data_IF_974374894347
#
_entry.id   IF_974374894347
#
_cell.length_a   1.000
_cell.length_b   1.000
_cell.length_c   1.000
_cell.angle_alpha   90.00
_cell.angle_beta   90.00
_cell.angle_gamma   90.00
#
_symmetry.space_group_name_H-M   'P 1'
#
loop_
_entity.id
_entity.type
_entity.pdbx_description
1 polymer ?
#
# COMPACT_ATOMS: atom_id res chain seq x y z
N UNK A 1 -14.85 16.26 3.90
CA UNK A 1 -14.94 15.07 2.88
C UNK A 1 -14.25 15.24 1.40
N UNK A 2 -13.37 14.21 1.18
CA UNK A 2 -12.60 14.10 0.00
C UNK A 2 -11.51 13.38 -0.25
N UNK A 3 -10.83 13.84 -1.05
CA UNK A 3 -9.80 13.36 -1.99
C UNK A 3 -8.73 14.05 -1.53
N UNK A 4 -7.61 13.21 -0.86
CA UNK A 4 -6.01 13.83 -0.74
C UNK A 4 -4.75 12.90 -1.19
N UNK A 5 -3.59 13.64 -1.83
CA UNK A 5 -3.06 12.69 -2.49
C UNK A 5 -1.97 12.22 -0.87
N UNK A 6 -1.33 10.94 -1.13
CA UNK A 6 -1.32 10.15 -0.17
C UNK A 6 0.82 10.49 -0.21
N UNK A 7 1.60 10.14 0.74
CA UNK A 7 3.23 10.02 0.43
C UNK A 7 3.32 8.45 0.94
N UNK A 8 2.92 8.06 -0.68
CA UNK A 8 2.90 6.74 -0.24
C UNK A 8 3.89 5.96 -1.43
N UNK A 9 4.23 4.92 -1.20
CA UNK A 9 5.24 3.93 -1.84
C UNK A 9 3.90 3.05 -2.87
N UNK A 10 4.49 2.58 -3.89
CA UNK A 10 3.73 1.60 -4.52
C UNK A 10 4.85 0.61 -5.03
N UNK A 11 4.47 -0.83 -4.82
CA UNK A 11 6.11 -1.85 -5.01
C UNK A 11 5.29 -2.83 -5.96
N UNK A 12 5.50 -3.57 -6.61
CA UNK A 12 4.99 -4.37 -7.53
C UNK A 12 5.85 -5.92 -7.24
N UNK A 13 5.42 -6.91 -6.80
CA UNK A 13 5.50 -7.92 -7.25
C UNK A 13 5.20 -9.16 -7.94
N UNK A 14 6.20 -9.50 -8.77
CA UNK A 14 5.61 -10.60 -9.51
C UNK A 14 6.77 -11.91 -9.56
N UNK A 15 5.46 -13.09 -10.61
CA UNK A 15 6.50 -14.52 -10.31
C UNK A 15 5.08 -15.33 -9.02
N UNK A 16 5.18 -16.46 -9.44
CA UNK A 16 4.35 -17.70 -8.99
C UNK A 16 3.78 -17.68 -7.94
N UNK A 17 4.76 -17.77 -6.95
CA UNK A 17 5.18 -17.70 -5.51
C UNK A 17 5.02 -16.26 -4.90
N UNK A 18 4.70 -15.04 -5.88
CA UNK A 18 4.56 -14.26 -4.92
C UNK A 18 3.64 -13.90 -3.80
N UNK A 19 2.54 -13.83 -3.87
CA UNK A 19 1.30 -14.46 -2.75
C UNK A 19 1.77 -15.04 -1.48
N UNK A 20 2.21 -16.62 -1.78
CA UNK A 20 2.63 -17.13 -0.70
C UNK A 20 3.56 -16.53 0.32
N UNK A 21 4.56 -15.72 -0.57
CA UNK A 21 5.92 -15.43 -0.20
C UNK A 21 5.19 -14.06 0.84
N UNK A 22 4.65 -13.54 0.23
CA UNK A 22 4.12 -12.06 1.10
C UNK A 22 3.16 -12.93 2.69
N UNK A 23 2.43 -13.83 2.36
CA UNK A 23 2.03 -14.35 3.24
C UNK A 23 2.59 -15.08 4.39
N UNK A 24 3.66 -15.57 3.88
CA UNK A 24 5.01 -15.83 5.04
C UNK A 24 5.77 -14.69 5.80
N UNK A 25 5.92 -14.02 5.03
CA UNK A 25 6.30 -12.42 6.00
C UNK A 25 5.36 -11.65 6.59
N UNK A 26 3.86 -11.53 6.61
CA UNK A 26 2.92 -11.09 7.00
C UNK A 26 2.19 -11.80 8.52
N UNK A 27 1.91 -10.77 9.42
CA UNK A 27 1.46 -11.07 10.41
C UNK A 27 -0.42 -11.85 10.95
N UNK A 28 -0.42 -11.49 9.28
CA UNK A 28 -1.81 -12.23 9.08
C UNK A 28 -1.83 -13.07 7.96
N UNK A 29 -2.39 -14.05 7.54
CA UNK A 29 -3.03 -14.53 6.33
C UNK A 29 -3.11 -13.57 5.39
N UNK A 30 -2.22 -13.89 4.25
CA UNK A 30 -2.96 -13.18 2.96
C UNK A 30 -3.15 -14.29 1.66
N UNK A 31 -4.26 -13.94 1.24
CA UNK A 31 -5.01 -14.82 0.44
C UNK A 31 -5.33 -13.89 -0.88
N UNK A 32 -5.38 -12.87 -0.79
CA UNK A 32 -5.74 -12.15 -2.24
C UNK A 32 -5.56 -10.41 -1.31
N UNK A 33 -6.38 -9.86 -2.12
CA UNK A 33 -6.43 -8.06 -1.86
C UNK A 33 -6.76 -8.05 0.01
N UNK A 34 -5.73 -7.56 0.69
CA UNK A 34 -6.02 -7.40 1.92
C UNK A 34 -5.04 -5.86 2.71
N UNK A 35 -5.32 -5.92 3.67
CA UNK A 35 -4.30 -4.89 4.48
C UNK A 35 -2.98 -6.18 5.56
N UNK A 36 -1.99 -5.69 5.44
CA UNK A 36 -1.10 -6.42 6.34
C UNK A 36 0.01 -5.74 6.96
N UNK A 37 0.57 -6.17 7.72
CA UNK A 37 1.32 -5.56 9.05
C UNK A 37 2.90 -6.30 8.69
N UNK A 38 3.99 -5.46 8.17
CA UNK A 38 5.26 -6.35 8.32
C UNK A 38 6.28 -6.18 9.66
N UNK A 39 6.68 -7.36 9.79
CA UNK A 39 7.72 -6.79 11.12
C UNK A 39 9.16 -7.71 11.02
N UNK A 40 9.81 -7.11 11.79
CA UNK A 40 11.10 -7.82 12.08
C UNK A 40 11.21 -9.23 12.65
N UNK A 41 12.18 -9.92 12.73
CA UNK A 41 12.59 -10.99 13.41
C UNK A 41 11.82 -10.95 14.85
N UNK A 42 12.33 -8.91 15.16
CA UNK A 42 12.05 -8.97 16.76
C UNK A 42 10.74 -8.84 17.60
N UNK A 43 10.10 -8.87 15.86
CA UNK A 43 8.38 -8.44 16.26
C UNK A 43 8.53 -7.18 16.36
N UNK A 44 9.14 -6.27 15.76
CA UNK A 44 9.24 -4.43 15.48
C UNK A 44 8.25 -4.19 14.10
N UNK A 45 7.54 -3.41 14.01
CA UNK A 45 6.73 -3.13 12.94
C UNK A 45 7.56 -2.43 12.17
N UNK A 46 7.47 -2.84 10.56
CA UNK A 46 8.07 -2.07 9.42
C UNK A 46 7.37 -0.91 8.89
N UNK A 47 6.25 -1.66 8.57
CA UNK A 47 4.86 -0.80 7.59
C UNK A 47 3.52 -1.53 7.93
N UNK A 48 2.70 -0.90 7.67
CA UNK A 48 1.24 -1.05 7.84
C UNK A 48 1.33 -1.20 6.21
N UNK A 49 0.60 -2.38 5.38
CA UNK A 49 0.81 -2.31 3.94
C UNK A 49 -0.60 -2.95 3.43
N UNK A 50 -1.27 -2.36 2.47
CA UNK A 50 -2.40 -2.62 1.99
C UNK A 50 -1.93 -3.53 0.18
N UNK A 51 -2.21 -4.62 0.61
CA UNK A 51 -1.36 -5.77 -0.47
C UNK A 51 -2.80 -5.69 -2.10
N UNK A 52 -2.31 -5.61 -2.63
CA UNK A 52 -3.59 -5.58 -3.78
C UNK A 52 -3.27 -6.43 -4.93
N UNK A 53 -4.26 -7.65 -5.30
CA UNK A 53 -3.85 -9.29 -5.79
C UNK A 53 -4.85 -8.98 -7.22
N UNK A 54 -3.82 -7.92 -8.34
CA UNK A 54 -4.18 -8.30 -9.81
C UNK A 54 -3.96 -9.50 -10.76
N UNK A 55 -4.04 -10.25 -10.11
CA UNK A 55 -3.56 -11.64 -10.86
C UNK A 55 -2.68 -11.98 -11.32
N UNK A 56 -1.73 -11.04 -12.02
CA UNK A 56 -0.17 -11.13 -12.61
C UNK A 56 0.67 -10.81 -12.21
N UNK A 57 0.48 -9.52 -11.16
CA UNK A 57 1.41 -9.53 -10.16
C UNK A 57 0.69 -9.09 -8.88
N UNK A 58 1.26 -8.52 -7.83
CA UNK A 58 0.59 -8.05 -6.68
C UNK A 58 1.37 -6.85 -6.18
N UNK A 59 0.89 -5.59 -5.82
CA UNK A 59 0.83 -4.37 -5.10
C UNK A 59 0.80 -4.04 -4.03
N UNK A 60 1.88 -3.90 -3.39
CA UNK A 60 1.71 -3.51 -1.80
C UNK A 60 2.19 -2.14 -1.83
N UNK A 61 1.13 -0.83 -1.29
CA UNK A 61 1.01 0.20 -1.25
C UNK A 61 1.38 0.59 0.29
N UNK A 62 1.93 1.35 0.38
CA UNK A 62 2.22 1.63 2.18
C UNK A 62 2.70 3.31 2.15
N UNK A 63 3.61 3.33 3.48
CA UNK A 63 3.71 4.78 3.98
C UNK A 63 4.80 5.42 3.03
N UNK A 64 4.97 6.43 2.02
CA UNK A 64 6.52 6.39 1.40
C UNK A 64 7.18 6.37 2.17
N UNK A 65 8.18 6.66 3.74
CA UNK A 65 9.51 6.97 4.29
C UNK A 65 9.96 5.29 4.76
N UNK A 66 8.91 4.72 4.65
CA UNK A 66 9.31 3.20 4.87
C UNK A 66 9.67 2.08 3.73
N UNK A 67 9.50 3.40 2.61
CA UNK A 67 10.29 2.16 1.30
C UNK A 67 10.98 1.53 1.33
N UNK A 68 12.48 2.13 1.49
CA UNK A 68 13.34 1.44 1.35
C UNK A 68 13.89 -0.09 2.85
N UNK A 69 12.98 0.40 4.12
CA UNK A 69 13.27 -0.31 4.92
C UNK A 69 12.09 -1.79 4.24
N UNK A 70 11.04 -1.57 3.71
CA UNK A 70 10.38 -2.71 3.51
C UNK A 70 11.04 -3.49 2.09
N UNK A 71 11.59 -2.45 1.12
CA UNK A 71 12.46 -3.52 -0.16
C UNK A 71 13.91 -4.10 0.45
N UNK A 72 14.27 -4.12 1.14
CA UNK A 72 15.66 -4.09 2.16
C UNK A 72 14.98 -5.75 2.78
N UNK A 73 13.85 -5.40 3.54
CA UNK A 73 13.32 -6.42 4.32
C UNK A 73 12.56 -7.65 3.38
N UNK A 74 12.24 -7.07 2.09
CA UNK A 74 11.72 -8.50 1.14
C UNK A 74 12.78 -9.02 0.12
N UNK A 75 13.95 -8.12 -0.13
CA UNK A 75 14.84 -8.16 -0.78
C UNK A 75 15.82 -9.72 -0.15
N UNK A 76 16.02 -9.36 1.30
CA UNK A 76 17.07 -10.49 1.70
C UNK A 76 16.38 -11.47 2.23
N UNK A 77 15.18 -11.82 1.66
CA UNK A 77 13.96 -12.83 2.50
C UNK A 77 13.77 -13.71 1.06
N UNK A 78 14.26 -13.00 -0.24
CA UNK A 78 13.93 -13.81 -1.50
C UNK A 78 14.91 -15.16 -1.85
N UNK A 79 14.93 -16.16 -1.41
CA UNK A 79 15.88 -17.52 -1.30
C UNK A 79 15.93 -18.32 -2.24
N UNK A 80 15.07 -18.27 -3.79
CA UNK A 80 15.41 -19.15 -4.96
C UNK A 80 13.47 -19.34 -5.19
N UNK A 81 12.79 -18.66 -3.90
CA UNK A 81 11.74 -18.36 -5.07
C UNK A 81 11.07 -17.84 -6.10
N UNK A 82 10.21 -18.21 -6.62
CA UNK A 82 10.12 -17.73 -7.74
C UNK A 82 9.22 -15.88 -7.30
N UNK A 83 10.14 -14.94 -7.54
CA UNK A 83 9.32 -13.51 -7.03
C UNK A 83 10.31 -12.35 -7.25
N UNK A 84 9.64 -11.71 -7.95
CA UNK A 84 10.86 -10.27 -8.36
C UNK A 84 10.40 -9.18 -7.34
N UNK A 85 10.99 -8.35 -7.26
CA UNK A 85 10.05 -7.10 -6.61
C UNK A 85 10.81 -6.10 -7.16
N UNK A 86 9.55 -4.81 -8.09
CA UNK A 86 9.86 -3.45 -8.56
C UNK A 86 9.35 -2.47 -7.77
N UNK A 87 9.92 -1.24 -8.31
CA UNK A 87 9.74 -0.17 -7.15
C UNK A 87 8.55 0.73 -8.32
N UNK A 88 7.73 1.07 -8.25
CA UNK A 88 6.50 1.45 -9.42
C UNK A 88 6.41 3.24 -8.39
N UNK A 89 6.59 3.13 -7.99
CA UNK A 89 6.34 4.79 -7.10
C UNK A 89 6.39 5.87 -7.92
N UNK A 90 7.34 6.17 -8.95
CA UNK A 90 7.32 6.83 -9.58
C UNK A 90 6.75 6.90 -10.87
N UNK A 91 6.18 5.72 -11.26
CA UNK A 91 5.36 6.16 -12.17
C UNK A 91 3.88 6.05 -11.73
N UNK A 92 3.11 5.68 -10.38
CA UNK A 92 1.89 6.30 -9.89
C UNK A 92 1.84 6.95 -8.71
N UNK A 93 0.44 7.21 -8.88
CA UNK A 93 0.07 8.28 -7.59
C UNK A 93 -0.83 7.57 -6.45
N UNK A 94 -0.83 7.85 -5.08
CA UNK A 94 -1.77 7.24 -4.32
C UNK A 94 -2.59 8.59 -3.50
N UNK A 95 -3.96 8.16 -3.95
CA UNK A 95 -5.04 8.96 -3.04
C UNK A 95 -5.98 8.17 -2.08
N UNK A 96 -6.65 8.82 -1.22
CA UNK A 96 -7.23 8.47 -0.59
C UNK A 96 -8.85 9.27 -1.11
N UNK A 97 -9.65 8.47 -0.98
CA UNK A 97 -10.72 9.57 -0.93
C UNK A 97 -11.68 8.77 0.20
N UNK A 98 -12.66 9.75 1.02
CA UNK A 98 -13.46 9.37 2.30
C UNK A 98 -14.88 8.98 1.78
N UNK A 99 -15.23 9.18 0.56
CA UNK A 99 -16.15 8.53 -0.32
C UNK A 99 -15.81 7.72 -1.37
N UNK A 100 -16.78 7.01 -1.81
CA UNK A 100 -16.81 6.27 -2.99
C UNK A 100 -17.00 6.91 -3.85
N UNK A 101 -16.13 7.16 -4.97
CA UNK A 101 -15.70 7.85 -6.43
C UNK A 101 -15.76 6.96 -7.58
N UNK A 102 -16.59 7.48 -9.08
CA UNK A 102 -15.77 7.13 -10.40
C UNK A 102 -14.41 7.84 -10.43
N UNK A 103 -13.99 6.38 -10.96
CA UNK A 103 -12.42 6.75 -11.05
C UNK A 103 -12.45 5.81 -12.81
N UNK A 104 -11.16 6.66 -13.82
CA UNK A 104 -10.87 6.19 -15.07
C UNK A 104 -10.83 4.69 -14.98
N UNK A 105 -10.88 3.82 -16.02
CA UNK A 105 -10.22 2.48 -16.36
C UNK A 105 -9.27 2.07 -15.80
N UNK A 106 -8.26 2.44 -16.34
CA UNK A 106 -6.95 2.60 -15.95
C UNK A 106 -6.35 3.40 -14.31
N UNK A 107 -7.38 3.31 -14.01
CA UNK A 107 -7.21 3.62 -12.09
C UNK A 107 -7.54 2.50 -11.55
N UNK A 108 -6.74 2.43 -10.91
CA UNK A 108 -7.47 1.07 -9.54
C UNK A 108 -8.16 1.84 -8.65
N UNK A 109 -9.30 1.24 -8.13
CA UNK A 109 -9.53 1.66 -7.05
C UNK A 109 -10.10 0.46 -5.83
N UNK A 110 -9.59 0.44 -4.40
CA UNK A 110 -10.43 -0.66 -3.59
C UNK A 110 -10.73 -0.11 -2.51
N UNK A 111 -11.57 -1.00 -1.50
CA UNK A 111 -11.74 -0.57 -0.48
C UNK A 111 -10.86 -1.03 1.01
N UNK A 112 -10.14 -0.05 1.13
CA UNK A 112 -9.16 0.02 2.13
C UNK A 112 -9.94 0.08 3.43
N UNK A 113 -9.25 0.34 4.85
CA UNK A 113 -9.09 0.00 6.28
C UNK A 113 -9.23 1.85 6.53
N UNK A 114 -8.56 2.87 5.39
CA UNK A 114 -8.38 4.01 5.35
C UNK A 114 -9.47 4.32 4.94
N UNK A 115 -10.00 3.82 3.62
CA UNK A 115 -11.30 3.81 3.45
C UNK A 115 -11.15 4.26 1.46
N UNK A 116 -11.00 4.38 0.70
CA UNK A 116 -11.13 4.09 -0.78
C UNK A 116 -9.73 4.59 -1.55
N UNK A 117 -8.92 3.65 -1.45
CA UNK A 117 -7.48 3.73 -1.81
C UNK A 117 -7.66 3.67 -3.49
N UNK A 118 -6.89 4.76 -3.88
CA UNK A 118 -6.89 4.85 -5.62
C UNK A 118 -5.27 5.31 -5.86
N UNK A 119 -5.12 4.69 -7.06
CA UNK A 119 -3.64 4.33 -7.24
C UNK A 119 -3.63 4.31 -8.61
N UNK A 120 -3.16 5.78 -9.15
CA UNK A 120 -3.27 6.00 -10.50
C UNK A 120 -2.06 6.61 -11.30
N UNK A 121 -1.91 6.26 -12.31
CA UNK A 121 -0.42 6.35 -13.35
C UNK A 121 -0.26 7.52 -13.11
N UNK A 122 0.96 8.44 -13.17
CA UNK A 122 1.33 9.69 -12.58
C UNK A 122 1.31 10.33 -14.21
N UNK A 123 0.52 9.77 -15.30
CA UNK A 123 0.63 11.15 -16.24
C UNK A 123 -1.10 11.28 -16.01
N UNK A 124 -1.82 10.82 -15.03
CA UNK A 124 -3.02 10.99 -15.15
C UNK A 124 -3.36 12.18 -14.08
N UNK A 125 -4.32 13.05 -13.85
CA UNK A 125 -4.48 14.06 -12.33
C UNK A 125 -5.81 13.56 -11.63
N UNK A 126 -6.15 13.19 -10.46
CA UNK A 126 -7.32 12.89 -9.52
C UNK A 126 -7.30 14.07 -9.14
N UNK A 127 -8.34 14.75 -9.16
CA UNK A 127 -8.39 15.93 -8.09
C UNK A 127 -8.68 15.78 -6.80
N UNK A 128 -7.54 16.58 -5.96
CA UNK A 128 -7.10 16.50 -4.76
C UNK A 128 -8.29 17.86 -4.23
N UNK A 129 -9.75 17.52 -3.09
CA UNK A 129 -10.04 18.16 -2.53
C UNK A 129 -10.41 18.16 -1.30
N UNK A 130 -9.23 17.56 -0.76
CA UNK A 130 -8.46 17.69 1.10
C UNK A 130 -7.26 18.19 0.99
N UNK A 131 -6.81 18.79 2.23
CA UNK A 131 -5.49 18.91 2.58
C UNK A 131 -4.89 17.56 3.71
N UNK A 132 -3.62 17.47 3.87
CA UNK A 132 -3.04 16.40 4.45
C UNK A 132 -3.60 16.77 5.93
N UNK A 133 -3.46 17.90 6.49
CA UNK A 133 -3.67 18.16 7.57
C UNK A 133 -5.11 17.27 8.30
N UNK A 134 -6.16 17.99 7.02
CA UNK A 134 -7.51 17.70 6.94
C UNK A 134 -7.77 16.09 6.93
N UNK A 135 -7.15 15.87 6.17
CA UNK A 135 -6.97 13.78 6.34
C UNK A 135 -6.74 13.71 7.91
N UNK A 136 -5.55 13.94 8.50
CA UNK A 136 -4.79 13.75 9.49
C UNK A 136 -5.57 13.82 10.57
N UNK A 137 -6.61 14.49 10.47
CA UNK A 137 -7.48 14.95 11.57
C UNK A 137 -8.80 14.18 11.47
N UNK A 138 -9.50 13.24 10.11
CA UNK A 138 -10.19 13.03 9.64
C UNK A 138 -9.55 11.13 10.23
N UNK A 139 -8.33 11.00 10.03
CA UNK A 139 -7.91 10.13 10.12
C UNK A 139 -7.54 9.70 11.70
N UNK A 140 -7.44 10.49 12.36
CA UNK A 140 -7.07 10.11 14.03
C UNK A 140 -9.08 10.06 14.98
N UNK A 141 -9.73 10.44 13.95
CA UNK A 141 -11.09 10.79 14.57
C UNK A 141 -11.71 9.38 14.26
N UNK A 142 -11.44 8.49 13.10
CA UNK A 142 -11.37 7.25 12.56
C UNK A 142 -11.16 6.38 12.99
N UNK A 143 -9.86 6.59 13.96
CA UNK A 143 -8.94 5.80 14.32
C UNK A 143 -8.07 4.88 13.30
N UNK A 144 -8.11 5.77 12.34
CA UNK A 144 -7.01 4.58 11.27
C UNK A 144 -5.74 5.53 11.47
N UNK A 145 -4.66 3.76 12.07
CA UNK A 145 -3.05 4.28 11.90
C UNK A 145 -2.16 5.04 10.84
N UNK A 146 -1.09 5.19 11.62
CA UNK A 146 -0.04 5.25 10.51
C UNK A 146 1.24 4.56 11.18
N UNK A 147 2.28 4.28 10.41
CA UNK A 147 3.14 3.72 10.65
C UNK A 147 4.17 5.00 11.42
N UNK A 148 4.37 5.29 12.56
CA UNK A 148 5.87 6.22 12.79
C UNK A 148 4.81 7.34 13.53
N UNK A 149 3.54 7.72 13.38
CA UNK A 149 2.49 8.28 14.09
C UNK A 149 2.10 7.75 15.55
N UNK A 150 1.02 6.65 15.16
CA UNK A 150 0.18 5.97 16.19
C UNK A 150 0.62 4.43 16.44
N UNK A 151 1.72 3.76 15.86
CA UNK A 151 2.09 2.40 15.71
C UNK A 151 3.25 1.95 16.44
#
# INVERSE_FOLDING_TARGET
MGVVQLDAYVLVLRGKDSLSFIDGLSTNRVEGTCTTVFTTSVAKVIDMVDVIDKGDFIALVGHGPYKDALIDHISQRILGQDVSIGDASASNLVYLSTEDIEVPKNVTKFNSFRGWLIVSPSNMNIEVTMSVADYDEYRVENLIPIQGKEI
#
